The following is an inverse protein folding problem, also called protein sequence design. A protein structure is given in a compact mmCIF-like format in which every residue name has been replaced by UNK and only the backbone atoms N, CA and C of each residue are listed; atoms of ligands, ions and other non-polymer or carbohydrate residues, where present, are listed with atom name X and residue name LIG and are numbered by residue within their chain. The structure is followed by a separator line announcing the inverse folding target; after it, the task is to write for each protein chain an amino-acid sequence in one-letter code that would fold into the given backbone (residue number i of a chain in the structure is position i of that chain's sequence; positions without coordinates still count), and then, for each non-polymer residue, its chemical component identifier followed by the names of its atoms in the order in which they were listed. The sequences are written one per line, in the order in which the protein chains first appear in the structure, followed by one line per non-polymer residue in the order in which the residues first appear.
data_IF_148740985694
#
_entry.id   IF_148740985694
#
_cell.length_a   1.000
_cell.length_b   1.000
_cell.length_c   1.000
_cell.angle_alpha   90.00
_cell.angle_beta   90.00
_cell.angle_gamma   90.00
#
_symmetry.space_group_name_H-M   'P 1'
#
loop_
_entity.id
_entity.type
_entity.pdbx_description
1 polymer ?
#
# COMPACT_ATOMS: atom_id res chain seq x y z
N UNK A 1 -7.32 -2.02 -11.05
CA UNK A 1 -8.99 -2.46 -10.19
C UNK A 1 -8.24 -3.17 -9.04
N UNK A 2 -8.52 -2.31 -7.80
CA UNK A 2 -8.55 -3.07 -6.59
C UNK A 2 -9.28 -4.74 -6.69
N UNK A 3 -8.89 -5.66 -6.87
CA UNK A 3 -9.49 -7.26 -6.64
C UNK A 3 -9.00 -7.37 -5.13
N UNK A 4 -9.36 -8.13 -4.51
CA UNK A 4 -9.22 -9.76 -3.33
C UNK A 4 -7.63 -10.02 -3.92
N UNK A 5 -7.79 -10.30 -4.69
CA UNK A 5 -6.04 -10.86 -5.25
C UNK A 5 -5.04 -9.98 -4.64
N UNK A 6 -5.29 -8.49 -4.78
CA UNK A 6 -3.80 -7.75 -4.39
C UNK A 6 -3.47 -8.19 -2.96
N UNK A 7 -4.58 -8.42 -1.93
CA UNK A 7 -4.28 -8.90 -0.78
C UNK A 7 -3.43 -10.40 -0.81
N UNK A 8 -4.04 -11.46 -1.54
CA UNK A 8 -3.61 -12.61 -1.38
C UNK A 8 -1.83 -12.72 -2.38
N UNK A 9 -1.50 -12.01 -3.48
CA UNK A 9 -0.53 -12.10 -4.09
C UNK A 9 0.54 -11.51 -2.96
N UNK A 10 -0.07 -10.19 -2.11
CA UNK A 10 1.00 -9.37 -1.48
C UNK A 10 1.45 -10.58 -0.45
N UNK A 11 0.56 -11.21 0.39
CA UNK A 11 0.96 -11.87 1.39
C UNK A 11 1.85 -13.05 1.21
N UNK A 12 1.85 -13.63 -0.11
CA UNK A 12 2.43 -14.63 -1.02
C UNK A 12 3.97 -14.06 -0.64
N UNK A 13 4.02 -12.85 -1.51
CA UNK A 13 5.56 -12.42 -1.65
C UNK A 13 6.70 -11.87 -0.22
N UNK A 14 5.36 -11.19 0.81
CA UNK A 14 5.80 -11.26 2.02
C UNK A 14 6.40 -12.58 2.72
N UNK A 15 5.80 -13.50 2.41
CA UNK A 15 5.67 -15.12 3.18
C UNK A 15 7.36 -16.17 2.13
N UNK A 16 7.47 -15.42 1.03
CA UNK A 16 8.47 -15.69 0.36
C UNK A 16 9.53 -15.10 0.63
N UNK A 17 9.50 -13.52 0.94
CA UNK A 17 10.80 -13.16 1.60
C UNK A 17 10.47 -13.55 2.88
N UNK A 18 9.97 -13.64 4.02
CA UNK A 18 10.34 -14.37 5.26
C UNK A 18 11.47 -15.63 5.23
N UNK A 19 10.24 -16.19 4.45
CA UNK A 19 11.17 -17.70 4.19
C UNK A 19 12.81 -17.45 3.41
N UNK A 20 13.19 -17.00 2.15
CA UNK A 20 14.35 -16.00 1.94
C UNK A 20 15.10 -15.88 3.04
N UNK A 21 14.62 -15.07 3.85
CA UNK A 21 15.32 -14.16 5.14
C UNK A 21 15.55 -15.38 6.26
N UNK A 22 15.14 -16.41 5.75
CA UNK A 22 15.38 -17.82 7.25
C UNK A 22 16.39 -18.38 6.26
N UNK A 23 16.59 -18.97 5.60
CA UNK A 23 17.08 -19.75 4.89
C UNK A 23 18.27 -18.65 4.68
N UNK A 24 18.61 -17.99 3.71
CA UNK A 24 19.39 -17.24 3.27
C UNK A 24 20.48 -16.10 4.65
N UNK A 25 19.94 -15.99 5.33
CA UNK A 25 20.66 -15.55 6.60
C UNK A 25 22.32 -15.93 6.85
N UNK A 26 22.97 -14.90 6.83
CA UNK A 26 24.87 -15.25 6.97
C UNK A 26 24.71 -16.09 8.52
N UNK A 27 25.56 -16.97 8.24
CA UNK A 27 26.04 -18.31 9.51
C UNK A 27 27.16 -17.47 10.28
N UNK A 28 26.75 -16.54 11.46
CA UNK A 28 27.67 -15.74 12.04
C UNK A 28 26.89 -15.62 13.86
N UNK A 29 27.61 -14.86 14.26
CA UNK A 29 26.86 -14.35 15.70
C UNK A 29 25.17 -13.51 15.59
N UNK A 30 26.07 -12.65 14.64
CA UNK A 30 24.33 -11.99 14.19
C UNK A 30 23.32 -12.50 13.28
N UNK A 31 23.42 -13.42 13.35
CA UNK A 31 22.44 -14.64 11.89
C UNK A 31 20.93 -14.23 12.84
N UNK A 32 20.45 -14.34 14.36
CA UNK A 32 19.51 -14.28 15.07
C UNK A 32 18.74 -12.71 14.49
N UNK A 33 19.32 -11.70 14.73
CA UNK A 33 19.73 -10.52 14.76
C UNK A 33 19.15 -10.14 13.22
N UNK A 34 19.98 -10.46 12.45
CA UNK A 34 19.65 -10.25 10.62
C UNK A 34 17.97 -11.24 9.91
N UNK A 35 17.49 -12.42 10.83
CA UNK A 35 16.64 -13.43 10.92
C UNK A 35 15.29 -12.44 11.29
N UNK A 36 15.06 -12.09 12.75
CA UNK A 36 14.44 -11.39 13.10
C UNK A 36 13.88 -10.08 12.75
N UNK A 37 14.89 -9.21 12.19
CA UNK A 37 15.09 -7.67 12.14
C UNK A 37 14.39 -7.69 10.36
N UNK A 38 14.81 -8.13 9.74
CA UNK A 38 13.98 -8.40 8.56
C UNK A 38 12.63 -8.92 7.78
N UNK A 39 12.37 -10.15 9.06
CA UNK A 39 11.22 -11.03 9.22
C UNK A 39 10.25 -9.92 9.62
N UNK A 40 10.58 -9.28 10.80
CA UNK A 40 10.05 -8.13 11.41
C UNK A 40 9.61 -6.59 10.76
N UNK A 41 10.25 -6.33 10.09
CA UNK A 41 10.13 -5.23 9.37
C UNK A 41 9.16 -5.67 8.43
N UNK A 42 9.73 -6.20 7.29
CA UNK A 42 8.65 -7.04 6.11
C UNK A 42 6.99 -7.08 6.47
N UNK A 43 6.97 -7.99 7.75
CA UNK A 43 5.92 -7.89 8.23
C UNK A 43 5.33 -6.58 8.95
N UNK A 44 5.86 -6.01 9.52
CA UNK A 44 5.15 -4.39 10.21
C UNK A 44 4.69 -3.61 8.64
N UNK A 45 5.47 -3.50 7.69
CA UNK A 45 5.29 -2.59 6.96
C UNK A 45 4.13 -3.44 6.08
N UNK A 46 4.16 -4.75 5.88
CA UNK A 46 3.10 -5.57 5.18
C UNK A 46 1.76 -5.57 6.24
N UNK A 47 1.67 -4.94 7.46
CA UNK A 47 0.19 -4.65 7.83
C UNK A 47 -0.20 -3.23 7.55
N UNK A 48 0.69 -2.65 7.86
CA UNK A 48 0.53 -0.98 7.55
C UNK A 48 -0.19 -1.16 6.64
N UNK A 49 0.06 -1.59 5.32
CA UNK A 49 -0.16 -1.13 4.23
C UNK A 49 -1.65 -2.17 3.86
N UNK A 50 -1.79 -3.17 4.28
CA UNK A 50 -3.00 -4.30 4.35
C UNK A 50 -3.88 -3.11 5.08
N UNK A 51 -3.84 -3.14 5.94
CA UNK A 51 -5.20 -2.11 7.25
C UNK A 51 -5.14 -0.95 6.33
N UNK A 52 -4.08 0.00 5.51
CA UNK A 52 -5.13 1.17 5.14
C UNK A 52 -5.69 0.60 3.81
N UNK A 53 -5.16 -0.30 2.90
CA UNK A 53 -5.85 -0.94 1.26
C UNK A 53 -7.27 -1.72 2.30
N UNK A 54 -7.54 -2.30 3.47
CA UNK A 54 -8.53 -3.00 3.59
C UNK A 54 -9.98 -1.63 4.32
N UNK A 55 -9.22 -0.28 4.57
CA UNK A 55 -9.89 0.55 4.97
C UNK A 55 -10.28 1.50 3.78
N UNK A 56 -10.18 0.96 2.76
CA UNK A 56 -10.35 1.61 1.78
C UNK A 56 -11.45 0.66 0.78
N UNK A 57 -11.43 -0.33 1.31
CA UNK A 57 -12.43 -1.99 0.55
C UNK A 57 -13.65 -1.67 1.20
N UNK A 58 -14.63 -1.42 0.09
CA UNK A 58 -15.79 -1.26 0.35
C UNK A 58 -16.24 -0.08 1.17
N UNK A 59 -16.15 0.94 0.99
CA UNK A 59 -16.24 2.37 1.84
C UNK A 59 -18.13 2.53 2.24
N UNK A 60 -17.97 2.66 3.48
CA UNK A 60 -19.51 3.36 3.52
C UNK A 60 -19.62 4.97 3.35
N UNK A 61 -18.39 5.78 3.70
CA UNK A 61 -18.41 6.88 3.00
C UNK A 61 -17.24 7.50 2.18
N UNK A 62 -18.72 8.32 0.92
CA UNK A 62 -18.03 9.07 0.61
C UNK A 62 -17.41 10.31 0.12
N UNK A 63 -16.12 10.85 -0.71
CA UNK A 63 -15.69 12.31 -0.45
C UNK A 63 -16.76 12.81 -0.96
N UNK A 64 -16.81 14.11 -0.39
CA UNK A 64 -17.70 15.30 -0.58
C UNK A 64 -16.75 16.46 -0.41
N UNK A 65 -17.04 16.90 -1.16
CA UNK A 65 -16.18 18.29 -1.61
C UNK A 65 -16.93 19.45 -2.33
N UNK A 66 -16.90 20.73 -2.13
CA UNK A 66 -17.57 21.82 -2.25
C UNK A 66 -16.66 23.22 -3.08
N UNK A 67 -15.45 22.74 -3.08
CA UNK A 67 -14.59 23.38 -3.72
C UNK A 67 -13.89 23.07 -5.14
N UNK A 68 -14.47 22.17 -5.62
CA UNK A 68 -13.88 21.59 -7.34
C UNK A 68 -13.66 22.71 -8.38
N UNK A 69 -12.66 22.99 -8.47
CA UNK A 69 -12.61 24.35 -9.85
C UNK A 69 -13.19 23.80 -10.86
N UNK A 70 -14.16 25.13 -11.60
CA UNK A 70 -14.93 24.95 -12.44
C UNK A 70 -15.18 23.84 -13.56
N UNK A 71 -13.81 23.60 -14.10
CA UNK A 71 -13.17 23.07 -15.21
C UNK A 71 -13.84 21.53 -14.97
N UNK A 72 -13.83 21.33 -14.05
CA UNK A 72 -14.11 19.77 -13.35
C UNK A 72 -15.43 19.58 -12.94
N UNK A 73 -16.42 20.17 -12.49
CA UNK A 73 -17.53 20.34 -11.67
C UNK A 73 -18.99 20.00 -12.85
N UNK A 74 -18.69 20.00 -14.11
CA UNK A 74 -19.01 20.41 -15.35
C UNK A 74 -19.94 21.90 -15.18
N UNK A 75 -18.90 22.86 -14.88
CA UNK A 75 -19.02 24.28 -14.87
C UNK A 75 -18.50 24.91 -16.87
N UNK A 76 -18.86 25.52 -17.24
CA UNK A 76 -18.01 26.22 -18.30
C UNK A 76 -16.64 26.22 -18.63
N UNK A 77 -15.91 25.97 -19.21
CA UNK A 77 -14.43 26.15 -19.20
C UNK A 77 -14.51 27.59 -19.88
N UNK A 78 -14.30 28.63 -19.01
CA UNK A 78 -13.79 30.18 -19.34
C UNK A 78 -12.66 30.21 -19.97
N UNK A 79 -13.08 30.12 -21.10
CA UNK A 79 -11.67 29.99 -22.48
C UNK A 79 -10.94 30.97 -21.83
N UNK A 80 -9.69 30.53 -21.83
CA UNK A 80 -8.73 31.71 -21.63
C UNK A 80 -8.76 32.74 -22.18
N UNK A 81 -9.23 33.87 -21.58
CA UNK A 81 -9.06 35.09 -22.36
C UNK A 81 -7.08 35.42 -22.63
N UNK A 82 -6.74 34.85 -23.74
CA UNK A 82 -4.81 35.72 -23.60
C UNK A 82 -5.25 37.23 -23.76
N UNK A 83 -4.43 37.40 -22.68
CA UNK A 83 -3.68 38.73 -22.53
C UNK A 83 -2.08 38.32 -22.69
#
# INVERSE_FOLDING_TARGET
MANGWSLIISIIVVVAIAMAAWFFSPKGENQTVWRSSIILSVASCWLMWAITFLAQWHPLIVPERSDLRPEFNGGKVQGSRAF
#
